data_IF_183525437384
#
_entry.id   IF_183525437384
#
_cell.length_a   1.000
_cell.length_b   1.000
_cell.length_c   1.000
_cell.angle_alpha   90.00
_cell.angle_beta   90.00
_cell.angle_gamma   90.00
#
_symmetry.space_group_name_H-M   'P 1'
#
loop_
_entity.id
_entity.type
_entity.pdbx_description
1 polymer ?
#
# COMPACT_ATOMS: atom_id res chain seq x y z
N UNK A 1 -0.51 -2.90 4.40
CA UNK A 1 -0.58 -1.76 3.63
C UNK A 1 -0.37 -0.29 4.35
N UNK A 2 0.40 0.69 4.39
CA UNK A 2 0.39 1.70 4.82
C UNK A 2 0.30 2.85 3.79
N UNK A 3 -1.03 3.18 4.80
CA UNK A 3 -1.33 4.64 3.93
C UNK A 3 -0.88 5.84 3.72
N UNK A 4 -1.07 6.78 2.46
CA UNK A 4 0.08 7.69 2.48
C UNK A 4 1.18 8.02 1.92
N UNK A 5 2.11 6.06 1.83
CA UNK A 5 3.32 6.41 1.08
C UNK A 5 3.60 6.90 -0.33
N UNK A 6 2.32 7.19 -0.97
CA UNK A 6 2.53 7.41 -2.57
C UNK A 6 2.45 9.24 -2.57
N UNK A 7 2.03 9.45 -1.57
CA UNK A 7 2.55 11.39 -1.36
C UNK A 7 3.83 11.64 -0.81
N UNK A 8 4.90 10.34 -0.77
CA UNK A 8 6.18 11.26 -0.38
C UNK A 8 7.04 11.42 -1.32
N UNK A 9 7.81 12.03 -1.20
CA UNK A 9 9.40 12.24 -1.64
C UNK A 9 10.24 10.72 -2.30
N UNK A 10 10.72 10.52 -2.98
CA UNK A 10 11.88 9.10 -3.10
C UNK A 10 12.73 8.98 -2.20
N UNK A 11 13.43 10.19 -1.36
CA UNK A 11 14.12 10.20 -0.60
C UNK A 11 13.31 9.47 1.12
N UNK A 12 12.01 10.50 0.83
CA UNK A 12 11.47 10.28 2.17
C UNK A 12 10.93 8.45 1.99
N UNK A 13 10.31 8.20 1.02
CA UNK A 13 9.87 6.61 0.68
C UNK A 13 11.06 5.64 1.08
N UNK A 14 12.35 6.12 0.47
CA UNK A 14 13.80 5.44 1.01
C UNK A 14 13.98 5.50 2.41
N UNK A 15 13.95 6.32 3.18
CA UNK A 15 13.34 6.11 4.59
C UNK A 15 12.43 5.34 5.40
N UNK A 16 11.41 5.66 4.52
CA UNK A 16 9.77 4.45 5.59
C UNK A 16 10.68 3.38 5.00
N UNK A 17 11.08 3.02 3.65
CA UNK A 17 11.47 1.35 3.45
C UNK A 17 12.14 0.84 4.39
N UNK A 18 13.22 1.20 4.78
CA UNK A 18 14.43 1.18 5.79
C UNK A 18 13.96 0.97 7.12
N UNK A 19 13.09 1.91 7.31
CA UNK A 19 12.55 1.73 8.89
C UNK A 19 11.53 0.95 8.98
N UNK A 20 10.39 0.56 7.95
CA UNK A 20 10.07 -0.26 7.73
C UNK A 20 10.68 -1.97 7.90
N UNK A 21 11.76 -1.84 6.86
CA UNK A 21 12.78 -3.21 6.88
C UNK A 21 13.41 -3.15 8.23
N UNK A 22 13.61 -2.23 8.67
CA UNK A 22 14.54 -2.64 10.54
C UNK A 22 13.29 -2.78 11.26
N UNK A 23 12.23 -2.72 11.23
CA UNK A 23 11.61 -2.86 12.43
C UNK A 23 10.69 -4.44 11.83
N UNK A 24 10.63 -4.78 10.97
CA UNK A 24 10.04 -6.12 11.00
C UNK A 24 11.72 -7.29 10.90
N UNK A 25 12.81 -6.42 10.77
CA UNK A 25 14.11 -7.48 11.61
C UNK A 25 14.10 -7.67 12.91
N UNK A 26 13.72 -6.46 13.47
CA UNK A 26 13.50 -6.15 15.36
C UNK A 26 12.88 -6.98 15.88
N UNK A 27 11.32 -6.91 15.17
CA UNK A 27 10.14 -7.46 15.73
C UNK A 27 10.32 -9.12 15.54
N UNK A 28 11.38 -9.62 14.37
CA UNK A 28 11.49 -11.12 14.49
C UNK A 28 12.62 -11.77 15.13
N UNK A 29 13.38 -10.51 15.71
CA UNK A 29 14.39 -10.94 16.32
C UNK A 29 14.18 -10.65 17.77
N UNK A 30 13.24 -9.77 18.41
CA UNK A 30 12.83 -9.77 19.76
C UNK A 30 11.66 -10.61 19.60
N UNK A 31 10.75 -11.81 18.67
CA UNK A 31 9.63 -12.13 18.94
C UNK A 31 8.59 -11.54 19.41
N UNK A 32 8.71 -10.28 18.94
CA UNK A 32 7.54 -9.07 19.41
C UNK A 32 6.73 -8.24 17.93
N UNK A 33 5.69 -8.41 18.15
CA UNK A 33 4.53 -7.80 17.10
C UNK A 33 5.00 -6.69 17.09
N UNK A 34 5.11 -6.03 15.26
CA UNK A 34 6.24 -4.97 14.94
C UNK A 34 5.36 -3.81 15.18
N UNK A 35 4.36 -3.40 15.81
CA UNK A 35 4.03 -2.65 16.69
C UNK A 35 4.21 -2.05 18.15
N UNK A 36 4.74 -2.98 18.85
CA UNK A 36 5.84 -2.52 20.18
C UNK A 36 7.20 -2.12 19.77
N UNK A 37 7.47 -2.83 18.72
CA UNK A 37 9.33 -2.21 18.59
C UNK A 37 9.20 -0.77 18.10
N UNK A 38 7.99 -0.68 17.02
CA UNK A 38 7.81 1.15 16.30
C UNK A 38 6.61 1.06 15.67
N UNK A 39 5.83 2.29 16.49
CA UNK A 39 4.48 2.39 15.44
C UNK A 39 4.44 2.87 14.18
N UNK A 40 3.65 2.29 13.42
CA UNK A 40 3.08 2.92 12.27
C UNK A 40 3.10 4.80 11.97
N UNK A 41 2.52 5.24 12.76
CA UNK A 41 2.32 6.63 13.02
C UNK A 41 3.82 7.51 13.12
N UNK A 42 4.64 6.64 14.13
CA UNK A 42 6.17 7.58 14.51
C UNK A 42 7.02 7.41 12.83
N UNK A 43 6.93 6.42 12.44
CA UNK A 43 7.54 6.12 11.43
C UNK A 43 7.26 7.30 9.85
N UNK A 44 5.80 7.37 10.48
CA UNK A 44 5.59 8.37 8.99
C UNK A 44 5.50 9.99 9.28
N UNK A 45 5.81 10.29 10.72
CA UNK A 45 5.86 11.21 11.56
C UNK A 45 7.58 11.75 10.68
N UNK A 46 8.91 10.65 11.21
CA UNK A 46 9.90 10.59 10.77
C UNK A 46 9.80 11.08 9.65
N UNK A 47 9.17 10.01 8.97
CA UNK A 47 9.43 10.26 6.77
C UNK A 47 9.29 11.56 6.67
N UNK A 48 7.84 11.68 7.23
CA UNK A 48 7.82 13.62 6.83
C UNK A 48 8.50 14.76 7.19
N UNK A 49 9.13 14.34 8.49
CA UNK A 49 10.31 15.45 8.95
C UNK A 49 11.17 14.76 9.33
N UNK A 50 12.49 14.27 8.36
CA UNK A 50 13.64 13.62 9.10
C UNK A 50 14.60 14.24 9.70
N UNK A 51 14.08 14.20 11.04
CA UNK A 51 14.90 14.04 12.85
C UNK A 51 16.02 14.02 12.40
N UNK A 52 16.68 14.59 12.83
CA UNK A 52 18.24 14.58 12.82
C UNK A 52 18.56 14.46 14.34
N UNK A 53 17.89 14.57 15.05
CA UNK A 53 18.55 14.57 16.71
C UNK A 53 17.57 13.65 17.60
N UNK A 54 17.88 13.50 18.56
CA UNK A 54 17.28 12.95 20.25
C UNK A 54 15.86 13.79 20.22
N UNK A 55 16.10 15.09 20.46
CA UNK A 55 15.17 16.28 20.89
C UNK A 55 14.11 16.38 19.15
N UNK A 56 14.30 15.76 18.15
CA UNK A 56 13.54 15.89 17.11
C UNK A 56 12.68 14.14 17.17
N UNK A 57 13.20 13.64 17.92
CA UNK A 57 12.24 11.80 17.68
C UNK A 57 11.49 12.24 18.69
N UNK A 58 11.82 13.06 19.75
CA UNK A 58 10.59 13.43 20.65
C UNK A 58 9.16 14.08 20.32
N UNK A 59 9.49 14.82 18.91
CA UNK A 59 8.61 15.36 18.39
C UNK A 59 8.05 14.67 16.96
N UNK A 60 8.50 13.57 16.94
CA UNK A 60 7.56 12.36 15.88
C UNK A 60 6.89 11.27 17.06
N UNK A 61 7.19 11.62 18.67
CA UNK A 61 6.54 10.87 18.97
C UNK A 61 7.31 9.58 19.81
N UNK A 62 8.29 9.72 19.75
CA UNK A 62 9.26 8.83 20.38
C UNK A 62 8.80 9.40 22.14
N UNK A 63 8.46 8.18 22.93
CA UNK A 63 8.73 8.09 24.72
C UNK A 63 10.43 7.74 24.89
N UNK A 64 10.53 8.25 26.15
CA UNK A 64 11.69 8.11 26.49
C UNK A 64 12.27 6.95 26.46
N UNK A 65 11.76 5.55 26.96
CA UNK A 65 12.35 4.64 27.12
C UNK A 65 12.67 3.99 25.51
N UNK A 66 11.67 4.39 24.61
CA UNK A 66 11.36 4.26 22.69
C UNK A 66 12.97 4.66 22.79
N UNK A 67 13.36 5.60 23.22
CA UNK A 67 14.33 6.30 22.32
C UNK A 67 15.46 5.95 22.73
N UNK A 68 15.76 5.59 24.27
CA UNK A 68 16.87 4.81 24.69
C UNK A 68 17.20 3.63 24.24
N UNK A 69 16.08 2.85 23.55
CA UNK A 69 16.16 1.59 23.42
C UNK A 69 16.45 1.70 21.84
N UNK A 70 15.89 2.44 20.86
CA UNK A 70 16.53 1.93 19.37
C UNK A 70 16.62 3.74 18.73
N UNK A 71 16.50 4.82 19.30
CA UNK A 71 17.10 5.65 18.57
C UNK A 71 18.47 5.78 18.08
N UNK A 72 19.27 5.70 18.41
CA UNK A 72 20.57 5.30 17.84
C UNK A 72 20.60 4.73 16.22
N UNK A 73 19.72 3.70 16.18
CA UNK A 73 19.33 2.53 14.99
C UNK A 73 18.84 3.46 14.10
N UNK A 74 17.43 4.21 14.94
CA UNK A 74 16.71 5.19 13.75
C UNK A 74 17.48 6.26 13.36
N UNK A 75 18.15 6.92 14.30
CA UNK A 75 18.53 7.91 13.65
C UNK A 75 19.90 8.07 12.52
N UNK A 76 20.52 6.56 12.53
CA UNK A 76 21.70 5.64 11.77
C UNK A 76 20.74 5.45 10.35
N UNK A 77 19.50 5.24 10.33
CA UNK A 77 19.13 4.60 9.17
C UNK A 77 18.41 6.48 8.75
N UNK A 78 18.20 7.67 9.46
CA UNK A 78 18.21 8.32 8.85
C UNK A 78 18.77 9.24 7.94
N UNK A 79 20.34 9.31 8.77
CA UNK A 79 21.97 9.45 7.96
C UNK A 79 21.93 8.63 6.73
N UNK A 80 22.14 7.67 6.90
CA UNK A 80 22.08 6.50 5.67
C UNK A 80 21.67 7.12 4.47
N UNK A 81 19.95 7.62 5.02
CA UNK A 81 19.02 7.91 4.00
C UNK A 81 19.53 9.31 3.64
N UNK A 82 20.12 10.10 4.14
CA UNK A 82 20.39 11.80 3.94
C UNK A 82 21.44 11.80 3.17
N UNK A 83 22.22 10.58 3.06
CA UNK A 83 24.10 10.50 2.54
C UNK A 83 22.85 9.27 0.94
N UNK A 84 22.18 8.91 0.95
CA UNK A 84 22.29 7.81 -0.53
C UNK A 84 22.52 9.11 -1.35
N UNK A 85 22.64 8.41 -2.31
CA UNK A 85 23.07 9.03 -3.75
C UNK A 85 21.24 9.01 -4.37
N UNK A 86 20.71 10.11 -5.13
CA UNK A 86 19.69 10.26 -6.25
C UNK A 86 19.42 8.70 -7.09
N UNK A 87 20.68 8.33 -7.29
CA UNK A 87 20.56 6.58 -8.66
C UNK A 87 19.99 5.74 -7.16
N UNK A 88 20.01 5.80 -5.45
CA UNK A 88 19.64 4.90 -4.77
C UNK A 88 18.37 5.35 -4.54
N UNK A 89 17.48 5.71 -4.77
CA UNK A 89 16.02 6.61 -4.54
C UNK A 89 15.21 5.72 -5.21
N UNK A 90 14.59 5.22 -4.23
CA UNK A 90 13.14 4.55 -5.12
C UNK A 90 12.43 5.41 -5.77
N UNK A 91 11.67 4.64 -7.25
CA UNK A 91 10.93 5.31 -8.32
C UNK A 91 9.87 5.47 -6.99
N UNK A 92 9.17 6.22 -7.45
CA UNK A 92 8.07 7.03 -6.67
C UNK A 92 6.51 6.31 -6.80
N UNK A 93 5.95 5.44 -5.72
CA UNK A 93 4.59 5.09 -5.76
C UNK A 93 3.30 5.06 -6.60
N UNK A 94 3.25 4.66 -7.69
CA UNK A 94 2.34 5.26 -8.26
C UNK A 94 0.39 5.65 -7.30
N UNK A 95 0.53 6.79 -6.71
CA UNK A 95 -0.24 7.44 -5.56
C UNK A 95 -1.56 7.78 -6.38
N UNK A 96 -1.60 7.82 -7.87
CA UNK A 96 -3.13 8.00 -8.32
C UNK A 96 -3.98 6.59 -8.27
N UNK A 97 -4.47 6.50 -7.45
CA UNK A 97 -5.69 6.08 -7.50
C UNK A 97 -6.39 6.85 -8.26
N UNK A 98 -6.43 6.07 -9.86
CA UNK A 98 -7.33 6.64 -10.76
C UNK A 98 -8.71 6.80 -10.16
N UNK A 99 -9.29 8.06 -10.44
CA UNK A 99 -10.70 7.89 -9.68
C UNK A 99 -11.36 6.40 -9.91
N UNK A 100 -12.25 5.77 -9.88
CA UNK A 100 -13.11 4.61 -10.30
C UNK A 100 -14.12 5.45 -10.49
N UNK A 101 -14.41 5.46 -12.11
CA UNK A 101 -16.01 6.01 -12.59
C UNK A 101 -16.86 5.36 -12.09
N UNK A 102 -17.38 6.26 -11.59
CA UNK A 102 -18.57 5.61 -11.01
C UNK A 102 -20.10 5.20 -12.04
N UNK A 103 -19.72 5.41 -13.23
CA UNK A 103 -20.51 5.23 -14.38
C UNK A 103 -20.27 3.87 -15.06
N UNK A 104 -18.76 3.41 -15.13
CA UNK A 104 -18.52 2.32 -15.79
C UNK A 104 -18.64 1.58 -14.40
N UNK A 105 -18.67 1.50 -12.63
CA UNK A 105 -18.11 0.33 -12.04
C UNK A 105 -20.46 0.25 -11.28
N UNK A 106 -20.52 1.22 -12.01
CA UNK A 106 -22.60 0.62 -12.09
C UNK A 106 -23.01 -0.21 -12.89
N UNK A 107 -22.26 0.19 -14.17
CA UNK A 107 -22.61 -1.12 -15.74
C UNK A 107 -22.08 -2.28 -14.81
N UNK A 108 -20.23 -2.43 -14.38
CA UNK A 108 -19.75 -3.85 -14.34
C UNK A 108 -20.86 -4.49 -12.88
N UNK A 109 -21.11 -3.33 -11.97
CA UNK A 109 -22.43 -4.32 -11.15
C UNK A 109 -23.68 -4.50 -11.35
N UNK A 110 -23.96 -3.69 -12.65
CA UNK A 110 -25.40 -4.88 -12.88
C UNK A 110 -24.90 -5.57 -14.01
N UNK A 111 -23.93 -5.81 -14.96
CA UNK A 111 -23.45 -6.81 -15.53
C UNK A 111 -23.08 -7.99 -14.56
N UNK A 112 -22.23 -8.08 -13.34
CA UNK A 112 -21.89 -9.21 -12.24
C UNK A 112 -23.15 -9.49 -11.86
N UNK A 113 -24.71 -8.84 -11.97
CA UNK A 113 -25.53 -9.41 -10.73
C UNK A 113 -26.56 -10.17 -11.69
N UNK A 114 -26.42 -9.95 -13.62
CA UNK A 114 -26.65 -10.42 -14.38
C UNK A 114 -26.62 -11.99 -14.75
N UNK A 115 -24.45 -11.58 -14.43
CA UNK A 115 -24.18 -13.04 -14.53
C UNK A 115 -24.21 -13.68 -13.23
N UNK A 116 -24.27 -13.64 -11.87
CA UNK A 116 -24.56 -14.24 -10.71
C UNK A 116 -25.76 -15.23 -10.92
N UNK A 117 -26.52 -14.78 -11.45
CA UNK A 117 -27.68 -15.22 -11.16
C UNK A 117 -28.17 -16.35 -12.61
N UNK A 118 -27.31 -15.89 -13.35
CA UNK A 118 -26.99 -17.06 -14.36
C UNK A 118 -26.44 -18.12 -14.14
N UNK A 119 -25.45 -18.23 -13.74
CA UNK A 119 -24.28 -18.91 -12.93
C UNK A 119 -25.13 -19.55 -11.75
N UNK A 120 -26.00 -19.23 -10.91
CA UNK A 120 -26.51 -19.14 -10.15
C UNK A 120 -25.77 -19.38 -8.17
N UNK A 121 -24.66 -18.30 -8.60
CA UNK A 121 -23.53 -18.14 -7.25
C UNK A 121 -24.30 -16.64 -6.88
N UNK A 122 -23.91 -16.84 -5.47
CA UNK A 122 -23.65 -15.36 -5.06
C UNK A 122 -22.90 -14.25 -5.48
N UNK A 123 -23.17 -13.03 -5.53
CA UNK A 123 -22.57 -11.79 -6.58
C UNK A 123 -20.95 -11.15 -5.65
N UNK A 124 -21.07 -11.66 -4.42
CA UNK A 124 -19.64 -11.34 -3.59
C UNK A 124 -18.92 -12.85 -4.00
N UNK A 125 -19.14 -13.92 -4.24
CA UNK A 125 -18.44 -15.18 -4.44
C UNK A 125 -17.70 -15.15 -6.10
N UNK A 126 -18.80 -14.64 -7.55
CA UNK A 126 -18.27 -14.14 -8.58
C UNK A 126 -16.98 -12.97 -8.53
N UNK A 127 -17.70 -11.73 -7.66
CA UNK A 127 -16.71 -10.76 -7.68
C UNK A 127 -16.30 -9.95 -6.73
N UNK A 128 -15.75 -9.27 -5.74
CA UNK A 128 -15.48 -8.36 -4.99
C UNK A 128 -15.77 -6.98 -5.34
N UNK A 129 -15.80 -6.05 -4.37
CA UNK A 129 -15.95 -4.64 -4.78
C UNK A 129 -14.30 -4.44 -5.06
N UNK A 130 -13.46 -4.79 -4.84
CA UNK A 130 -11.80 -4.92 -5.22
C UNK A 130 -11.72 -5.18 -6.58
N UNK A 131 -12.34 -6.39 -7.54
CA UNK A 131 -11.77 -6.27 -8.29
C UNK A 131 -12.96 -5.88 -9.39
N UNK A 132 -14.11 -5.24 -9.17
CA UNK A 132 -14.95 -4.44 -10.15
C UNK A 132 -13.44 -2.86 -10.22
N UNK A 133 -13.43 -2.66 -9.06
CA UNK A 133 -12.70 -1.22 -9.12
C UNK A 133 -11.35 -1.71 -9.36
N UNK A 134 -10.68 -2.97 -9.92
CA UNK A 134 -9.66 -2.78 -10.43
C UNK A 134 -9.96 -2.95 -12.02
N UNK A 135 -10.93 -3.47 -12.48
CA UNK A 135 -10.91 -3.55 -13.80
C UNK A 135 -11.08 -1.99 -14.59
N UNK A 136 -12.45 -0.85 -13.78
CA UNK A 136 -11.99 -0.02 -14.23
C UNK A 136 -11.17 1.39 -13.96
N UNK A 137 -10.39 0.76 -13.35
CA UNK A 137 -9.06 1.51 -13.05
C UNK A 137 -8.10 0.93 -14.07
N UNK A 138 -8.24 -0.38 -14.50
CA UNK A 138 -7.41 -0.42 -15.88
C UNK A 138 -7.74 0.30 -16.77
N UNK A 139 -8.61 -0.10 -17.02
CA UNK A 139 -9.75 0.94 -18.33
C UNK A 139 -9.64 2.49 -18.48
N UNK A 140 -9.74 3.14 -17.29
CA UNK A 140 -8.93 4.32 -17.17
C UNK A 140 -7.78 4.87 -18.09
N UNK A 141 -6.83 3.60 -17.83
CA UNK A 141 -5.61 3.56 -18.39
C UNK A 141 -5.85 2.53 -19.63
N UNK A 142 -6.69 2.59 -20.43
CA UNK A 142 -6.58 2.24 -21.99
C UNK A 142 -6.04 0.90 -21.88
N UNK A 143 -6.25 -0.06 -20.79
CA UNK A 143 -5.65 -1.59 -20.01
C UNK A 143 -6.60 -2.06 -19.80
N UNK A 144 -6.85 -3.67 -20.53
CA UNK A 144 -7.48 -4.70 -20.12
C UNK A 144 -6.76 -5.77 -19.34
N UNK A 145 -7.58 -5.69 -18.17
CA UNK A 145 -6.31 -6.25 -16.75
C UNK A 145 -7.60 -6.93 -15.72
N UNK A 146 -7.30 -8.32 -15.33
CA UNK A 146 -8.33 -9.22 -14.77
C UNK A 146 -7.58 -8.80 -13.50
N UNK A 147 -8.08 -8.93 -12.17
CA UNK A 147 -7.96 -9.01 -11.18
C UNK A 147 -6.95 -10.50 -11.02
N UNK A 148 -5.50 -10.56 -10.18
CA UNK A 148 -4.38 -11.44 -10.00
C UNK A 148 -5.75 -12.85 -9.10
N UNK A 149 -6.86 -12.45 -8.68
CA UNK A 149 -7.98 -13.29 -7.49
C UNK A 149 -8.29 -14.04 -9.05
N UNK A 150 -9.03 -13.83 -9.98
CA UNK A 150 -9.71 -14.45 -11.02
C UNK A 150 -8.96 -15.34 -11.54
N UNK A 151 -8.92 -16.87 -11.10
CA UNK A 151 -8.41 -17.80 -11.45
C UNK A 151 -9.35 -19.17 -11.68
N UNK A 152 -9.16 -20.04 -12.61
CA UNK A 152 -9.99 -21.07 -12.96
C UNK A 152 -11.44 -20.68 -13.51
N UNK A 153 -12.38 -21.21 -12.67
CA UNK A 153 -13.86 -20.60 -13.74
C UNK A 153 -14.46 -19.31 -12.89
N UNK A 154 -13.67 -18.55 -12.29
CA UNK A 154 -13.96 -17.18 -12.16
C UNK A 154 -12.92 -16.04 -13.70
N UNK A 155 -12.04 -17.01 -13.79
CA UNK A 155 -11.56 -16.44 -15.10
C UNK A 155 -12.16 -16.60 -16.41
N UNK A 156 -12.64 -18.00 -16.53
CA UNK A 156 -13.04 -18.67 -17.88
C UNK A 156 -15.19 -17.69 -18.09
N UNK A 157 -15.78 -17.54 -16.76
CA UNK A 157 -16.78 -17.39 -16.68
C UNK A 157 -17.39 -15.82 -16.36
N UNK A 158 -16.36 -15.17 -15.22
CA UNK A 158 -16.46 -13.86 -14.69
C UNK A 158 -15.71 -12.68 -15.61
N UNK A 159 -14.44 -13.31 -15.72
CA UNK A 159 -13.07 -12.42 -16.71
C UNK A 159 -14.06 -12.01 -17.96
N UNK A 160 -14.15 -12.80 -19.12
CA UNK A 160 -14.88 -12.43 -20.08
C UNK A 160 -16.45 -11.60 -20.01
N UNK A 161 -17.26 -12.03 -19.22
CA UNK A 161 -18.44 -10.66 -19.15
C UNK A 161 -18.19 -9.63 -18.28
N UNK A 162 -17.08 -9.16 -17.47
CA UNK A 162 -16.99 -7.87 -17.23
C UNK A 162 -16.43 -7.80 -18.11
N UNK A 163 -15.33 -8.06 -19.17
CA UNK A 163 -14.59 -7.03 -19.39
C UNK A 163 -15.83 -6.76 -21.07
N UNK A 164 -16.21 -7.39 -21.34
CA UNK A 164 -17.44 -6.99 -22.44
C UNK A 164 -18.40 -5.95 -22.13
N UNK A 165 -18.70 -5.77 -20.58
CA UNK A 165 -19.64 -4.94 -19.83
C UNK A 165 -19.37 -3.77 -20.14
N UNK A 166 -17.91 -2.94 -20.30
CA UNK A 166 -17.76 -2.44 -19.87
C UNK A 166 -17.58 -1.44 -21.57
#
# INVERSE_FOLDING_TARGET
RQKGLHLLSPRALLLAQRLFEWREQEARRKDRPRNRILHDEQIMNLVKAPDRSWRDLKQAGFHNRTRQRIGDDVLALVDKTLAAAESDLPAPLDGRRVPVDKKQYKLLQAALGELAQTLKVPVEYAATRRDLEHIVRARSRDQVSLPVTFSGWREVHVGPALLNAC
#
